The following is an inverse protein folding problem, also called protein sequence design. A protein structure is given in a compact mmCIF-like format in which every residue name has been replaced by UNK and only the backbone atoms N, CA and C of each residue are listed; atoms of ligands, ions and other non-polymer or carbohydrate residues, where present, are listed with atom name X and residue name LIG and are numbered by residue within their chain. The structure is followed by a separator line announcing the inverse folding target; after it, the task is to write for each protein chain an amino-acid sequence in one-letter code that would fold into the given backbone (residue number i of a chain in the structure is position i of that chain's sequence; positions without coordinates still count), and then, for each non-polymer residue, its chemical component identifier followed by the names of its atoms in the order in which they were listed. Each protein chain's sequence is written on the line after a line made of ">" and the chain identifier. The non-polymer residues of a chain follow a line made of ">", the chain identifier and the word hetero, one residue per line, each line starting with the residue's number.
data_IF_155855641103
#
_entry.id   IF_155855641103
#
_cell.length_a   1.000
_cell.length_b   1.000
_cell.length_c   1.000
_cell.angle_alpha   90.00
_cell.angle_beta   90.00
_cell.angle_gamma   90.00
#
_symmetry.space_group_name_H-M   'P 1'
#
loop_
_entity.id
_entity.type
_entity.pdbx_description
1 polymer ?
#
# COMPACT_ATOMS: atom_id res chain seq x y z
N UNK A 1 8.52 -33.93 24.62
CA UNK A 1 8.13 -33.72 23.45
C UNK A 1 7.61 -32.17 22.98
N UNK A 2 7.79 -30.98 22.27
CA UNK A 2 6.97 -29.99 21.74
C UNK A 2 6.69 -29.59 20.31
N UNK A 3 5.69 -29.58 19.92
CA UNK A 3 5.50 -29.15 18.17
C UNK A 3 4.67 -28.14 18.13
N UNK A 4 5.16 -27.31 17.01
CA UNK A 4 4.31 -25.93 16.30
C UNK A 4 2.77 -26.60 15.70
N UNK A 5 2.11 -26.17 16.52
CA UNK A 5 0.40 -27.05 15.62
C UNK A 5 0.00 -25.81 14.84
N UNK A 6 0.04 -24.56 15.30
CA UNK A 6 -0.45 -23.36 14.20
C UNK A 6 -0.07 -22.08 14.26
N UNK A 7 -0.03 -21.58 13.33
CA UNK A 7 1.32 -20.29 12.67
C UNK A 7 -0.07 -19.48 11.78
N UNK A 8 -0.27 -18.33 12.20
CA UNK A 8 -0.08 -17.07 11.67
C UNK A 8 0.76 -15.94 10.98
N UNK A 9 1.11 -16.01 9.86
CA UNK A 9 2.26 -15.23 9.52
C UNK A 9 1.93 -13.71 9.20
N UNK A 10 2.33 -12.82 9.00
CA UNK A 10 2.21 -11.74 9.79
C UNK A 10 1.57 -10.92 8.22
N UNK A 11 0.36 -10.36 8.21
CA UNK A 11 -0.24 -10.04 7.35
C UNK A 11 0.76 -8.69 6.03
N UNK A 12 1.15 -7.80 7.01
CA UNK A 12 2.16 -6.47 6.03
C UNK A 12 3.43 -6.62 6.61
N UNK A 13 3.95 -5.89 5.67
CA UNK A 13 5.43 -5.39 5.94
C UNK A 13 5.54 -4.78 6.87
N UNK A 14 6.34 -5.08 7.66
CA UNK A 14 6.81 -4.73 9.16
C UNK A 14 5.68 -4.41 10.10
N UNK A 15 4.35 -5.48 9.69
CA UNK A 15 3.41 -6.20 10.38
C UNK A 15 4.32 -6.74 12.18
N UNK A 16 3.37 -6.66 12.78
CA UNK A 16 3.40 -7.82 14.15
C UNK A 16 2.19 -8.55 14.75
N UNK A 17 1.27 -8.91 13.57
CA UNK A 17 0.07 -9.51 13.65
C UNK A 17 0.14 -11.44 13.69
N UNK A 18 1.50 -11.48 13.80
CA UNK A 18 1.55 -13.29 13.72
C UNK A 18 1.27 -13.68 14.77
N UNK A 19 1.21 -15.48 14.57
CA UNK A 19 0.96 -16.04 16.24
C UNK A 19 1.77 -17.29 15.56
N UNK A 20 1.62 -18.05 17.01
CA UNK A 20 2.20 -19.21 17.07
C UNK A 20 1.98 -20.12 18.27
N UNK A 21 1.02 -21.39 18.20
CA UNK A 21 0.70 -22.19 18.90
C UNK A 21 1.46 -23.30 18.79
N UNK A 22 2.08 -23.61 20.35
CA UNK A 22 2.70 -24.94 20.67
C UNK A 22 2.16 -26.07 21.41
N UNK A 23 2.39 -27.59 21.44
CA UNK A 23 1.70 -28.14 22.15
C UNK A 23 2.97 -29.05 22.73
N UNK A 24 3.06 -29.07 23.72
CA UNK A 24 3.75 -29.73 24.92
C UNK A 24 3.10 -31.61 24.88
N UNK A 25 3.88 -32.57 24.78
CA UNK A 25 3.63 -34.11 25.00
C UNK A 25 4.97 -34.80 25.20
N UNK A 26 4.25 -36.08 25.67
CA UNK A 26 5.62 -36.51 26.42
C UNK A 26 6.54 -36.41 27.74
N UNK A 27 5.61 -36.15 28.47
CA UNK A 27 6.20 -35.72 29.47
C UNK A 27 5.23 -35.73 31.05
N UNK A 28 5.66 -35.19 32.27
CA UNK A 28 4.39 -35.25 33.14
C UNK A 28 3.64 -33.65 33.37
N UNK A 29 2.22 -33.74 33.14
CA UNK A 29 1.77 -32.31 33.50
C UNK A 29 1.56 -31.93 34.62
N UNK A 30 1.64 -30.55 34.85
CA UNK A 30 1.29 -29.60 33.74
C UNK A 30 2.61 -29.18 33.17
N UNK A 31 2.32 -28.26 31.97
CA UNK A 31 3.33 -27.83 31.02
C UNK A 31 3.46 -26.48 30.95
N UNK A 32 4.41 -25.60 31.33
CA UNK A 32 4.63 -24.43 30.73
C UNK A 32 5.62 -24.38 29.91
N UNK A 33 5.57 -22.79 29.07
CA UNK A 33 5.74 -22.30 27.92
C UNK A 33 6.88 -20.86 28.43
N UNK A 34 7.77 -21.21 27.62
CA UNK A 34 8.84 -19.85 27.50
C UNK A 34 8.80 -19.60 26.17
N UNK A 35 8.38 -18.36 25.81
CA UNK A 35 9.18 -17.95 24.08
C UNK A 35 10.29 -17.11 23.98
N UNK A 36 11.12 -17.22 23.01
CA UNK A 36 12.18 -16.51 23.40
C UNK A 36 11.89 -15.07 23.10
N UNK A 37 10.99 -14.64 23.08
CA UNK A 37 10.22 -12.70 22.79
C UNK A 37 10.07 -13.03 24.25
N UNK A 38 9.89 -13.64 25.26
CA UNK A 38 9.56 -13.62 27.25
C UNK A 38 8.10 -13.96 27.34
N UNK A 39 7.47 -14.58 26.61
CA UNK A 39 5.61 -14.55 26.54
C UNK A 39 5.89 -16.28 27.22
N UNK A 40 4.97 -16.15 27.96
CA UNK A 40 4.36 -17.72 28.86
C UNK A 40 3.45 -18.87 28.17
N UNK A 41 2.26 -18.40 27.56
CA UNK A 41 1.39 -18.96 26.73
C UNK A 41 1.81 -20.17 26.02
N UNK A 42 0.56 -20.97 25.71
CA UNK A 42 1.36 -21.48 25.20
C UNK A 42 0.88 -21.09 23.65
N UNK A 43 0.06 -20.09 23.15
CA UNK A 43 -0.25 -19.25 22.15
C UNK A 43 0.73 -18.15 22.83
N UNK A 44 1.73 -17.84 21.18
CA UNK A 44 2.62 -16.49 21.41
C UNK A 44 1.56 -15.77 20.15
N UNK A 45 1.79 -14.50 20.71
CA UNK A 45 0.69 -13.58 19.51
C UNK A 45 1.96 -12.15 19.77
N UNK A 46 1.05 -11.23 18.52
CA UNK A 46 1.43 -9.89 18.38
C UNK A 46 2.94 -10.14 17.73
N UNK A 47 3.16 -11.32 17.33
CA UNK A 47 4.92 -11.37 16.36
C UNK A 47 5.26 -10.93 15.23
N UNK A 48 6.12 -9.89 15.48
CA UNK A 48 6.76 -9.48 13.99
C UNK A 48 7.56 -10.76 13.45
N UNK A 49 7.95 -10.28 12.48
CA UNK A 49 8.59 -11.71 11.41
C UNK A 49 9.77 -11.86 11.96
N UNK A 50 10.17 -13.36 11.91
CA UNK A 50 11.21 -13.56 12.77
C UNK A 50 11.22 -15.03 13.09
N UNK A 51 12.58 -15.13 13.73
CA UNK A 51 12.21 -17.19 14.23
C UNK A 51 12.18 -16.58 15.40
N UNK A 52 11.35 -17.44 16.07
CA UNK A 52 11.24 -17.77 17.65
C UNK A 52 11.32 -19.02 17.78
N UNK A 53 11.86 -19.28 19.64
CA UNK A 53 11.92 -20.66 19.81
C UNK A 53 11.06 -20.65 21.01
N UNK A 54 10.44 -22.00 21.22
CA UNK A 54 9.24 -21.98 22.46
C UNK A 54 10.45 -23.30 23.56
N UNK A 55 10.17 -23.11 24.25
CA UNK A 55 10.77 -24.25 25.86
C UNK A 55 9.33 -24.42 26.17
N UNK A 56 9.35 -26.04 26.42
CA UNK A 56 8.02 -26.19 27.53
C UNK A 56 8.99 -26.92 28.08
N UNK A 57 8.51 -26.80 29.49
CA UNK A 57 8.84 -27.73 30.51
C UNK A 57 7.85 -28.36 31.54
N UNK A 58 8.14 -29.66 31.98
CA UNK A 58 7.23 -29.78 32.50
C UNK A 58 7.35 -30.24 34.30
N UNK A 59 6.47 -30.38 34.72
CA UNK A 59 6.57 -30.41 36.17
C UNK A 59 7.89 -31.14 36.89
N UNK A 60 8.07 -32.23 35.97
CA UNK A 60 9.64 -32.71 37.05
C UNK A 60 10.83 -31.91 36.37
N UNK A 61 10.88 -31.06 35.91
CA UNK A 61 11.76 -30.31 35.09
C UNK A 61 11.92 -30.15 33.67
N UNK A 62 11.59 -31.45 33.11
CA UNK A 62 12.14 -32.06 31.39
C UNK A 62 11.68 -30.81 30.85
N UNK A 63 12.25 -30.30 29.91
CA UNK A 63 12.63 -29.38 28.63
C UNK A 63 12.36 -30.00 27.33
N UNK A 64 11.65 -29.35 26.39
CA UNK A 64 11.47 -29.55 25.19
C UNK A 64 11.32 -28.41 24.47
N UNK A 65 12.20 -28.07 23.35
CA UNK A 65 12.33 -26.82 22.47
C UNK A 65 11.58 -26.95 20.99
N UNK A 66 11.06 -26.16 20.26
CA UNK A 66 10.77 -26.11 19.06
C UNK A 66 10.64 -24.96 18.61
N UNK A 67 10.90 -24.63 17.35
CA UNK A 67 11.09 -23.24 16.42
C UNK A 67 10.37 -23.09 15.52
N UNK A 68 9.88 -21.77 15.41
CA UNK A 68 8.78 -21.19 14.11
C UNK A 68 9.66 -20.25 13.54
N UNK A 69 9.65 -20.13 12.29
CA UNK A 69 9.72 -18.93 11.39
C UNK A 69 8.59 -18.31 10.86
N UNK A 70 8.24 -17.11 11.52
CA UNK A 70 6.96 -16.00 11.03
C UNK A 70 7.51 -15.34 10.31
N UNK A 71 7.38 -15.34 9.17
CA UNK A 71 7.35 -14.33 7.87
C UNK A 71 6.34 -13.28 7.56
N UNK A 72 6.76 -12.30 6.53
CA UNK A 72 6.11 -11.32 6.06
C UNK A 72 5.81 -11.04 4.33
N UNK A 73 5.15 -10.51 4.01
CA UNK A 73 5.20 -10.52 2.24
C UNK A 73 6.35 -8.90 2.38
N UNK A 74 6.71 -8.40 0.97
CA UNK A 74 7.22 -7.84 0.39
C UNK A 74 6.84 -6.61 0.75
N UNK A 75 7.28 -5.60 0.95
CA UNK A 75 6.96 -3.97 1.13
C UNK A 75 5.86 -3.74 0.03
N UNK A 76 4.51 -2.97 -0.24
CA UNK A 76 3.78 -3.13 -1.08
C UNK A 76 4.41 -1.40 -1.31
N UNK A 77 4.36 -1.14 -2.19
CA UNK A 77 4.73 -0.20 -3.20
C UNK A 77 4.10 0.51 -4.02
N UNK A 78 3.56 1.74 -4.22
CA UNK A 78 2.75 2.27 -5.39
C UNK A 78 3.79 2.94 -6.10
N UNK A 79 3.00 3.32 -7.30
CA UNK A 79 3.92 4.59 -8.16
C UNK A 79 3.00 4.77 -9.71
N UNK A 80 3.39 6.02 -9.75
CA UNK A 80 2.76 6.27 -11.23
C UNK A 80 3.59 5.73 -12.30
N UNK A 81 3.11 4.26 -13.08
CA UNK A 81 3.90 4.06 -14.40
C UNK A 81 4.13 4.81 -15.54
N UNK A 82 2.87 5.55 -15.93
CA UNK A 82 2.72 6.81 -16.94
C UNK A 82 1.85 7.80 -16.62
N UNK A 83 1.46 8.95 -17.53
CA UNK A 83 0.38 10.09 -17.32
C UNK A 83 0.79 10.69 -18.78
N UNK A 84 -0.64 11.25 -19.00
CA UNK A 84 -0.37 12.42 -19.85
C UNK A 84 -1.22 13.27 -19.87
N UNK A 85 -0.85 14.58 -20.03
CA UNK A 85 -0.95 16.11 -19.46
C UNK A 85 -2.06 16.73 -20.48
N UNK A 86 -2.89 17.34 -20.07
CA UNK A 86 -4.39 17.45 -21.15
C UNK A 86 -3.43 18.83 -22.20
N UNK A 87 -4.65 18.38 -23.39
CA UNK A 87 -3.73 19.05 -24.40
C UNK A 87 -4.80 20.35 -24.74
N UNK A 88 -5.13 21.07 -23.77
CA UNK A 88 -5.15 22.75 -24.28
C UNK A 88 -5.55 23.41 -22.93
N UNK A 89 -6.31 24.24 -22.73
CA UNK A 89 -6.31 24.83 -21.27
C UNK A 89 -7.87 24.70 -20.93
N UNK A 90 -8.16 24.02 -19.50
CA UNK A 90 -9.68 23.46 -19.63
C UNK A 90 -10.04 22.08 -20.13
N UNK A 91 -9.11 21.36 -20.72
CA UNK A 91 -9.67 20.43 -20.98
C UNK A 91 -9.29 19.35 -19.89
N UNK A 92 -10.51 18.76 -20.17
CA UNK A 92 -10.29 17.16 -19.56
C UNK A 92 -9.67 15.49 -19.74
N UNK A 93 -8.73 15.92 -21.17
CA UNK A 93 -8.05 14.65 -21.75
C UNK A 93 -7.15 14.12 -21.15
N UNK A 94 -6.63 14.77 -19.75
CA UNK A 94 -5.49 13.79 -18.97
C UNK A 94 -5.36 12.53 -18.53
N UNK A 95 -4.42 11.53 -18.48
CA UNK A 95 -4.90 10.11 -18.03
C UNK A 95 -3.38 9.95 -17.28
N UNK A 96 -3.56 9.28 -15.86
CA UNK A 96 -2.08 8.62 -14.73
C UNK A 96 -2.84 7.05 -14.97
N UNK A 97 -1.46 6.02 -15.23
CA UNK A 97 -1.59 4.74 -14.81
C UNK A 97 -0.82 4.74 -13.42
N UNK A 98 -1.44 4.02 -12.61
CA UNK A 98 -0.72 3.69 -11.37
C UNK A 98 -0.11 2.12 -11.63
N UNK A 99 1.38 2.13 -10.76
CA UNK A 99 2.07 0.74 -10.76
C UNK A 99 1.89 0.40 -9.19
N UNK A 100 2.11 -0.83 -9.33
CA UNK A 100 1.88 -1.60 -8.22
C UNK A 100 3.59 -2.85 -7.96
N UNK A 101 4.10 -2.57 -6.94
CA UNK A 101 5.23 -3.70 -6.75
C UNK A 101 5.00 -4.38 -5.02
N UNK A 102 5.40 -5.22 -5.41
CA UNK A 102 5.16 -5.71 -3.67
C UNK A 102 4.15 -6.13 -3.07
N UNK A 103 3.77 -6.65 -1.46
CA UNK A 103 2.53 -6.67 -1.25
C UNK A 103 1.99 -8.07 -1.33
N UNK A 104 0.51 -8.48 -1.48
CA UNK A 104 0.10 -9.65 -1.57
C UNK A 104 -1.22 -9.22 -2.73
N UNK A 105 -1.67 -9.89 -3.98
CA UNK A 105 -1.81 -9.65 -5.00
C UNK A 105 -3.86 -10.86 -4.13
N UNK A 106 -5.07 -10.17 -4.85
CA UNK A 106 -5.31 -9.12 -5.29
C UNK A 106 -5.04 -7.99 -5.08
N UNK A 107 -5.14 -6.80 -6.10
CA UNK A 107 -4.85 -5.09 -5.42
C UNK A 107 -6.17 -4.62 -5.89
N UNK A 108 -6.45 -3.37 -5.29
CA UNK A 108 -7.65 -2.55 -5.49
C UNK A 108 -7.16 -1.31 -5.53
N UNK A 109 -7.46 -0.30 -6.61
CA UNK A 109 -7.53 1.37 -6.33
C UNK A 109 -8.58 2.37 -6.47
N UNK A 110 -8.04 3.07 -5.51
CA UNK A 110 -8.92 4.45 -5.60
C UNK A 110 -8.65 5.45 -5.31
N UNK A 111 -8.49 6.20 -6.64
CA UNK A 111 -8.12 7.49 -7.20
C UNK A 111 -9.05 8.67 -5.87
N UNK A 112 -8.22 10.16 -5.89
CA UNK A 112 -8.57 10.72 -4.98
C UNK A 112 -9.74 11.74 -5.88
N UNK A 113 -9.97 11.82 -6.72
CA UNK A 113 -11.20 12.13 -7.97
C UNK A 113 -12.32 10.98 -7.69
N UNK A 114 -12.11 10.25 -6.92
CA UNK A 114 -13.39 8.66 -6.58
C UNK A 114 -13.22 7.56 -7.97
N UNK A 115 -12.31 8.12 -8.82
CA UNK A 115 -12.28 6.94 -9.77
C UNK A 115 -11.39 5.37 -9.39
N UNK A 116 -11.85 4.44 -9.78
CA UNK A 116 -10.90 3.39 -9.73
C UNK A 116 -10.89 2.40 -10.56
N UNK A 117 -9.64 0.97 -10.22
CA UNK A 117 -9.04 0.83 -11.24
C UNK A 117 -7.52 1.33 -11.29
N UNK A 118 -6.66 0.88 -11.95
CA UNK A 118 -5.12 0.96 -12.60
C UNK A 118 -5.05 2.31 -13.16
N UNK A 119 -5.96 2.76 -13.70
CA UNK A 119 -5.86 3.88 -14.57
C UNK A 119 -7.00 4.66 -14.27
N UNK A 120 -6.77 6.14 -14.32
CA UNK A 120 -7.34 7.50 -14.26
C UNK A 120 -7.85 7.97 -15.72
N UNK A 121 -8.45 8.50 -15.97
CA UNK A 121 -8.69 8.80 -17.39
C UNK A 121 -9.50 10.30 -17.59
N UNK A 122 -9.89 10.96 -18.24
CA UNK A 122 -10.41 12.41 -18.03
C UNK A 122 -10.39 13.05 -16.63
N UNK A 123 -8.86 13.62 -16.74
CA UNK A 123 -8.35 14.32 -16.09
C UNK A 123 -8.12 15.68 -16.52
N UNK A 124 -8.22 16.81 -15.33
CA UNK A 124 -8.14 18.24 -15.81
C UNK A 124 -6.79 18.56 -15.20
N UNK A 125 -6.08 19.14 -15.62
CA UNK A 125 -4.82 19.83 -14.57
C UNK A 125 -5.44 19.62 -13.39
N UNK A 126 -4.49 18.91 -12.32
CA UNK A 126 -4.36 19.01 -10.85
C UNK A 126 -3.27 17.95 -10.58
N UNK A 127 -3.27 17.97 -9.09
CA UNK A 127 -3.15 16.30 -8.51
C UNK A 127 -3.56 15.51 -8.18
N UNK A 128 -3.09 14.14 -8.56
CA UNK A 128 -4.24 12.84 -8.53
C UNK A 128 -3.34 12.22 -7.49
N UNK A 129 -3.74 11.35 -6.58
CA UNK A 129 -3.51 10.62 -5.83
C UNK A 129 -4.21 9.36 -5.55
N UNK A 130 -3.71 8.21 -5.95
CA UNK A 130 -3.94 6.51 -6.10
C UNK A 130 -3.93 6.42 -4.67
N UNK A 131 -4.61 5.43 -4.03
CA UNK A 131 -4.28 4.83 -3.06
C UNK A 131 -4.42 3.45 -3.70
N UNK A 132 -3.11 2.20 -2.95
CA UNK A 132 -3.21 0.75 -3.87
C UNK A 132 -3.79 0.16 -2.07
N UNK A 133 -4.90 -0.48 -2.12
CA UNK A 133 -4.63 -1.82 -1.43
C UNK A 133 -4.61 -2.98 -1.62
N UNK A 134 -3.58 -3.71 -0.68
CA UNK A 134 -3.31 -5.05 -1.35
C UNK A 134 -4.50 -5.95 -0.70
N UNK A 135 -4.29 -7.68 -0.94
CA UNK A 135 -5.21 -8.02 -0.53
C UNK A 135 -5.61 -8.65 1.04
N UNK A 136 -4.06 -8.23 2.02
CA UNK A 136 -3.64 -8.23 3.05
C UNK A 136 -4.49 -6.89 4.05
N UNK A 137 -5.16 -5.94 3.25
CA UNK A 137 -5.52 -4.33 3.42
C UNK A 137 -4.19 -3.62 4.00
N UNK A 138 -3.15 -4.08 3.26
CA UNK A 138 -1.74 -2.84 2.91
C UNK A 138 -1.98 -1.87 2.47
N UNK A 139 -1.85 -0.74 2.79
CA UNK A 139 -2.11 0.62 1.47
C UNK A 139 -0.89 0.91 1.24
N UNK A 140 -0.44 1.82 0.17
CA UNK A 140 0.20 2.75 -0.48
C UNK A 140 0.09 3.66 -1.33
N UNK A 141 0.20 4.74 -1.64
CA UNK A 141 0.28 5.62 -2.12
C UNK A 141 0.69 6.52 -3.20
N UNK A 142 0.91 6.86 -4.13
CA UNK A 142 1.41 7.67 -5.32
C UNK A 142 0.36 8.86 -5.87
N UNK A 143 1.48 9.82 -6.22
CA UNK A 143 1.08 10.87 -6.90
C UNK A 143 1.27 11.38 -8.17
N UNK A 144 0.11 11.37 -9.07
CA UNK A 144 0.16 11.95 -10.55
C UNK A 144 0.14 13.53 -10.32
N UNK A 145 0.73 14.40 -11.51
CA UNK A 145 0.38 15.71 -11.49
C UNK A 145 0.00 16.05 -13.15
N UNK A 146 -0.74 16.50 -13.39
CA UNK A 146 -1.36 16.06 -14.65
C UNK A 146 -1.48 17.74 -14.65
N UNK A 147 -0.43 18.59 -16.02
CA UNK A 147 -0.69 20.04 -16.07
C UNK A 147 -1.30 19.95 -17.10
N UNK A 148 -1.78 21.55 -17.84
CA UNK A 148 -2.43 22.22 -19.25
C UNK A 148 -1.56 22.99 -19.42
N UNK A 149 -1.01 23.09 -21.01
CA UNK A 149 -1.46 24.66 -21.74
C UNK A 149 -1.70 25.32 -20.86
N UNK A 150 -1.07 26.74 -21.24
CA UNK A 150 -1.56 28.42 -21.09
C UNK A 150 -2.76 28.53 -21.87
N UNK A 151 -3.72 29.59 -21.32
CA UNK A 151 -5.20 29.75 -21.73
C UNK A 151 -4.19 30.86 -23.29
N UNK A 152 -4.28 31.09 -24.16
CA UNK A 152 -4.39 31.64 -25.29
C UNK A 152 -5.21 32.92 -25.35
N UNK A 153 -4.57 34.27 -25.15
CA UNK A 153 -5.27 35.38 -25.18
C UNK A 153 -4.96 35.79 -26.82
N UNK A 154 -5.89 36.47 -27.33
CA UNK A 154 -5.55 37.23 -28.61
C UNK A 154 -5.93 38.93 -27.78
N UNK A 155 -4.79 39.74 -28.03
CA UNK A 155 -5.44 41.20 -27.54
C UNK A 155 -5.04 41.74 -28.72
N UNK A 156 -6.13 43.10 -29.26
CA UNK A 156 -6.19 43.25 -30.02
C UNK A 156 -4.89 44.57 -30.25
N UNK A 157 -3.80 44.87 -30.81
CA UNK A 157 -2.31 45.48 -30.39
C UNK A 157 -2.77 46.91 -30.62
N UNK A 158 -3.69 47.33 -31.87
CA UNK A 158 -4.48 48.77 -31.96
C UNK A 158 -5.54 48.55 -33.02
N UNK A 159 -6.33 49.54 -32.75
CA UNK A 159 -7.38 49.69 -33.55
C UNK A 159 -7.34 51.00 -33.72
N UNK A 160 -7.40 50.88 -35.24
CA UNK A 160 -7.74 52.38 -36.53
C UNK A 160 -8.46 52.15 -36.47
N UNK A 161 -9.44 53.88 -35.77
CA UNK A 161 -10.93 53.83 -36.19
C UNK A 161 -11.02 54.48 -37.34
N UNK A 162 -11.80 54.67 -38.29
CA UNK A 162 -12.02 55.17 -39.55
C UNK A 162 -12.30 56.66 -39.17
N UNK A 163 -11.49 57.60 -39.69
CA UNK A 163 -11.52 58.99 -39.33
C UNK A 163 -12.63 59.54 -39.96
N UNK A 164 -13.34 59.40 -40.65
CA UNK A 164 -14.92 59.76 -41.35
C UNK A 164 -15.46 58.55 -41.83
N UNK A 165 -16.83 58.94 -41.86
CA UNK A 165 -17.97 58.39 -42.30
C UNK A 165 -17.80 57.78 -43.95
N UNK A 166 -17.68 56.65 -43.91
CA UNK A 166 -17.53 56.36 -45.74
C UNK A 166 -16.11 56.27 -46.22
N UNK A 167 -14.77 56.21 -45.86
CA UNK A 167 -13.75 56.22 -45.56
C UNK A 167 -13.30 54.69 -45.39
N UNK A 168 -11.70 53.91 -46.04
CA UNK A 168 -11.30 52.45 -45.79
C UNK A 168 -10.22 52.78 -44.61
N UNK A 169 -9.99 53.76 -43.95
CA UNK A 169 -8.63 53.65 -43.71
C UNK A 169 -8.26 53.21 -42.22
N UNK A 170 -8.99 52.53 -41.51
CA UNK A 170 -9.33 51.61 -40.56
C UNK A 170 -8.71 50.37 -40.78
#
# INVERSE_FOLDING_TARGET
>A
QVAITNVTQVSCFGGANGSATAVASLGTPPYTYLWSNGQTNATATNLAAGFYTVTATDSQGGTATANVNITQPPMLNASIASQTNVTCFGFNNGQAVAGVSGGVAPYSFAWSNGQSGPVASGLFAGVYTVTVTDANQCTATATAFITQPNLLVAQIASQTNVDCFGNNTG
#
